data_IF_663946933495
#
_entry.id   IF_663946933495
#
_cell.length_a   1.000
_cell.length_b   1.000
_cell.length_c   1.000
_cell.angle_alpha   90.00
_cell.angle_beta   90.00
_cell.angle_gamma   90.00
#
_symmetry.space_group_name_H-M   'P 1'
#
loop_
_entity.id
_entity.type
_entity.pdbx_description
1 polymer ?
#
# COMPACT_ATOMS: atom_id res chain seq x y z
N UNK A 1 8.38 16.96 16.41
CA UNK A 1 7.91 18.06 15.97
C UNK A 1 8.30 17.77 14.10
N UNK A 2 7.12 17.81 13.41
CA UNK A 2 7.66 17.80 11.73
C UNK A 2 7.67 19.12 11.65
N UNK A 3 8.88 19.70 10.85
CA UNK A 3 9.02 20.67 10.13
C UNK A 3 7.73 21.39 9.65
N UNK A 4 8.22 22.23 9.24
CA UNK A 4 6.88 23.88 8.21
C UNK A 4 6.69 22.58 7.00
N UNK A 5 5.52 22.43 6.20
CA UNK A 5 5.42 21.91 5.44
C UNK A 5 5.61 22.69 3.69
N UNK A 6 6.59 22.58 3.27
CA UNK A 6 6.78 23.02 1.81
C UNK A 6 5.60 22.82 0.77
N UNK A 7 5.82 23.74 -0.32
CA UNK A 7 4.80 24.14 -0.93
C UNK A 7 4.95 22.56 -1.93
N UNK A 8 6.19 22.10 -2.30
CA UNK A 8 6.32 20.58 -2.88
C UNK A 8 5.44 19.09 -1.90
N UNK A 9 5.55 19.60 -0.72
CA UNK A 9 5.20 18.12 0.08
C UNK A 9 3.67 18.42 0.48
N UNK A 10 3.11 19.65 0.28
CA UNK A 10 1.66 20.02 -0.46
C UNK A 10 0.90 19.39 -1.19
N UNK A 11 1.76 20.01 -2.40
CA UNK A 11 1.70 19.27 -3.66
C UNK A 11 1.46 17.85 -4.38
N UNK A 12 2.29 17.07 -3.24
CA UNK A 12 2.40 15.58 -3.11
C UNK A 12 1.16 14.91 -2.84
N UNK A 13 0.48 15.49 -1.32
CA UNK A 13 -0.35 15.30 -0.75
C UNK A 13 -1.32 16.12 -1.39
N UNK A 14 -2.17 17.09 -2.32
CA UNK A 14 -2.89 16.93 -2.90
C UNK A 14 -2.85 16.30 -4.36
N UNK A 15 -2.36 15.90 -5.09
CA UNK A 15 -2.08 14.64 -5.91
C UNK A 15 -2.34 13.39 -5.80
N UNK A 16 -1.90 12.66 -4.25
CA UNK A 16 -2.46 11.61 -3.65
C UNK A 16 -3.93 11.81 -3.83
N UNK A 17 -4.49 13.32 -2.84
CA UNK A 17 -6.18 13.39 -2.79
C UNK A 17 -6.83 13.12 -3.89
N UNK A 18 -6.16 13.67 -4.74
CA UNK A 18 -7.03 13.28 -6.22
C UNK A 18 -7.10 11.81 -7.10
N UNK A 19 -5.83 11.03 -6.55
CA UNK A 19 -6.18 10.00 -6.60
C UNK A 19 -7.27 8.88 -6.16
N UNK A 20 -6.67 9.42 -5.01
CA UNK A 20 -7.90 8.68 -3.67
C UNK A 20 -9.01 8.71 -4.47
N UNK A 21 -10.01 9.77 -5.01
CA UNK A 21 -11.26 10.36 -5.12
C UNK A 21 -11.18 9.71 -6.55
N UNK A 22 -10.31 9.44 -7.90
CA UNK A 22 -10.37 8.34 -8.51
C UNK A 22 -10.41 7.21 -8.40
N UNK A 23 -9.73 7.10 -7.30
CA UNK A 23 -9.71 5.34 -7.09
C UNK A 23 -11.04 4.81 -6.54
N UNK A 24 -11.31 5.59 -6.12
CA UNK A 24 -12.87 5.45 -5.25
C UNK A 24 -14.11 5.29 -5.54
N UNK A 25 -14.10 6.59 -7.08
CA UNK A 25 -15.09 6.14 -7.73
C UNK A 25 -14.73 5.09 -9.04
N UNK A 26 -13.58 4.78 -8.81
CA UNK A 26 -13.17 3.62 -10.16
C UNK A 26 -13.95 1.92 -9.37
N UNK A 27 -13.23 2.04 -8.18
CA UNK A 27 -14.28 0.97 -7.36
C UNK A 27 -15.30 0.77 -6.92
N UNK A 28 -16.17 2.34 -7.12
CA UNK A 28 -17.62 2.26 -7.18
C UNK A 28 -18.20 1.70 -8.67
N UNK A 29 -17.26 1.78 -9.62
CA UNK A 29 -18.07 1.50 -10.72
C UNK A 29 -18.01 0.11 -11.22
N UNK A 30 -17.00 -0.54 -10.33
CA UNK A 30 -16.40 -1.92 -10.72
C UNK A 30 -15.14 -1.97 -11.64
N UNK A 31 -14.61 -0.78 -11.87
CA UNK A 31 -13.69 -0.94 -12.68
C UNK A 31 -12.29 -0.81 -11.79
N UNK A 32 -11.76 -1.96 -11.67
CA UNK A 32 -10.39 -2.56 -10.95
C UNK A 32 -9.45 -2.11 -11.69
N UNK A 33 -9.29 -2.24 -12.97
CA UNK A 33 -8.36 -2.35 -13.58
C UNK A 33 -7.36 -0.34 -13.51
N UNK A 34 -8.26 -0.04 -13.61
CA UNK A 34 -8.30 1.86 -13.41
C UNK A 34 -8.05 2.07 -12.10
N UNK A 35 -8.83 1.58 -11.10
CA UNK A 35 -8.50 1.62 -9.88
C UNK A 35 -7.00 1.25 -9.43
N UNK A 36 -6.81 0.54 -9.96
CA UNK A 36 -5.31 -0.51 -9.98
C UNK A 36 -4.23 0.05 -10.20
N UNK A 37 -4.68 1.00 -11.40
CA UNK A 37 -3.70 2.14 -12.07
C UNK A 37 -3.34 3.37 -10.57
N UNK A 38 -4.22 4.16 -10.51
CA UNK A 38 -4.79 5.02 -9.56
C UNK A 38 -3.65 4.51 -8.58
N UNK A 39 -3.91 3.52 -7.64
CA UNK A 39 -3.29 3.17 -6.78
C UNK A 39 -1.93 3.02 -6.93
N UNK A 40 -1.41 2.52 -7.82
CA UNK A 40 0.37 2.46 -8.90
C UNK A 40 0.54 3.73 -8.81
N UNK A 41 -0.40 5.20 -9.20
CA UNK A 41 0.01 6.33 -9.07
C UNK A 41 0.19 7.31 -7.80
N UNK A 42 -0.50 6.47 -6.53
CA UNK A 42 -0.19 7.10 -5.69
C UNK A 42 1.53 6.62 -5.04
N UNK A 43 1.97 5.38 -5.32
CA UNK A 43 3.15 4.69 -5.26
C UNK A 43 4.14 5.70 -6.09
N UNK A 44 3.93 6.51 -7.70
CA UNK A 44 4.59 6.82 -8.24
C UNK A 44 4.78 8.46 -8.12
N UNK A 45 3.52 9.43 -7.27
CA UNK A 45 4.05 10.41 -6.56
C UNK A 45 5.17 10.37 -5.27
N UNK A 46 5.11 9.07 -4.78
CA UNK A 46 6.07 8.55 -3.18
C UNK A 46 7.78 8.60 -4.07
N UNK A 47 7.65 8.02 -5.25
CA UNK A 47 8.87 7.90 -5.62
C UNK A 47 9.35 8.75 -6.12
N UNK A 48 8.28 9.72 -7.13
CA UNK A 48 8.71 11.24 -7.47
C UNK A 48 9.18 11.81 -6.07
N UNK A 49 8.30 12.46 -5.04
CA UNK A 49 8.62 13.28 -3.61
C UNK A 49 10.01 12.52 -3.67
N UNK A 50 10.53 11.30 -3.32
CA UNK A 50 11.47 11.45 -2.22
C UNK A 50 12.61 11.49 -3.49
N UNK A 51 12.74 11.71 -4.19
CA UNK A 51 13.49 11.72 -5.56
C UNK A 51 13.96 13.18 -5.86
N UNK A 52 12.71 13.80 -5.84
CA UNK A 52 12.76 15.41 -5.82
C UNK A 52 13.14 15.94 -4.46
N UNK A 53 13.41 15.65 -3.48
CA UNK A 53 13.24 15.85 -2.08
C UNK A 53 14.86 15.61 -1.58
N UNK A 54 15.47 14.56 -2.33
CA UNK A 54 16.82 14.37 -2.34
C UNK A 54 17.15 13.96 -0.65
N UNK A 55 16.53 13.54 0.31
CA UNK A 55 16.84 13.65 1.63
C UNK A 55 18.05 13.38 2.08
N UNK A 56 19.10 12.20 1.13
CA UNK A 56 20.65 12.35 1.65
C UNK A 56 21.47 13.01 1.16
N UNK A 57 21.09 14.15 0.75
CA UNK A 57 21.46 15.47 0.37
C UNK A 57 21.42 16.59 1.65
N UNK A 58 20.28 16.39 1.62
CA UNK A 58 19.46 17.38 3.03
C UNK A 58 19.90 16.96 4.20
N UNK A 59 20.07 15.38 4.56
CA UNK A 59 20.61 15.02 5.33
C UNK A 59 22.08 15.47 5.81
N UNK A 60 22.67 16.57 5.13
CA UNK A 60 24.27 17.08 5.36
C UNK A 60 24.16 18.43 5.82
N UNK A 61 22.98 18.99 5.62
CA UNK A 61 22.69 20.18 5.70
C UNK A 61 21.97 20.90 6.66
N UNK A 62 20.92 20.43 6.83
CA UNK A 62 19.38 19.96 7.21
C UNK A 62 18.91 18.85 7.85
N UNK A 63 19.30 18.53 9.09
CA UNK A 63 18.53 17.31 9.81
C UNK A 63 17.09 17.83 9.67
N UNK A 64 16.75 18.93 10.07
CA UNK A 64 15.12 19.37 10.98
C UNK A 64 14.18 18.75 9.63
N UNK A 65 14.73 19.51 8.42
CA UNK A 65 14.11 19.49 6.42
C UNK A 65 14.28 17.59 6.55
N UNK A 66 15.66 17.44 6.81
CA UNK A 66 15.16 16.04 6.58
C UNK A 66 14.39 15.03 7.12
N UNK A 67 14.01 15.40 8.39
CA UNK A 67 13.37 14.55 9.39
C UNK A 67 11.69 14.72 8.77
N UNK A 68 11.39 16.32 8.35
CA UNK A 68 10.24 16.52 7.41
C UNK A 68 9.76 15.58 5.89
N UNK A 69 10.70 15.70 5.52
CA UNK A 69 10.50 14.55 3.99
C UNK A 69 10.17 12.96 4.50
N UNK A 70 11.09 12.64 5.17
CA UNK A 70 11.45 11.31 5.72
C UNK A 70 9.81 11.05 6.91
N UNK A 71 9.04 12.22 7.11
CA UNK A 71 7.89 11.73 7.40
C UNK A 71 6.72 12.01 6.98
N UNK A 72 6.97 12.96 5.92
CA UNK A 72 6.04 12.62 4.19
C UNK A 72 6.10 11.43 3.64
N UNK A 73 7.61 10.55 3.11
CA UNK A 73 7.47 9.51 2.83
C UNK A 73 6.71 8.34 3.65
N UNK A 74 6.61 8.27 5.34
CA UNK A 74 6.09 7.65 5.48
C UNK A 74 4.38 7.90 5.68
N UNK A 75 3.84 8.91 5.76
CA UNK A 75 2.25 9.00 5.44
C UNK A 75 2.06 8.77 4.43
N UNK A 76 3.33 8.65 3.47
CA UNK A 76 2.63 7.65 2.09
C UNK A 76 2.61 6.54 2.01
N UNK A 77 3.23 6.16 2.85
CA UNK A 77 3.56 4.47 2.87
C UNK A 77 2.00 3.96 3.82
N UNK A 78 1.36 5.00 4.87
CA UNK A 78 0.59 4.52 5.18
C UNK A 78 -0.70 4.68 4.30
N UNK A 79 -0.45 5.72 3.00
CA UNK A 79 -2.07 5.74 2.08
C UNK A 79 -1.66 4.62 1.17
N UNK A 80 -0.14 4.13 1.23
CA UNK A 80 -0.35 2.81 -0.15
C UNK A 80 -0.84 1.65 0.74
N UNK A 81 -0.47 1.40 1.88
CA UNK A 81 -0.89 0.15 3.08
C UNK A 81 -2.43 0.58 3.04
N UNK A 82 -2.92 1.17 2.83
CA UNK A 82 -4.81 1.43 2.87
C UNK A 82 -4.93 1.19 1.24
N UNK A 83 -4.76 1.57 0.55
CA UNK A 83 -5.07 1.60 -1.08
C UNK A 83 -4.66 0.23 -1.46
N UNK A 84 -3.46 -0.28 -1.16
CA UNK A 84 -3.42 -2.17 -1.78
C UNK A 84 -4.07 -2.87 -1.51
N UNK A 85 -4.78 -2.69 0.18
CA UNK A 85 -5.44 -3.62 0.81
C UNK A 85 -6.65 -4.62 -0.17
N UNK A 86 -7.05 -3.85 -1.33
CA UNK A 86 -8.39 -4.22 -2.00
C UNK A 86 -7.72 -4.95 -3.47
N UNK A 87 -6.26 -4.83 -3.34
CA UNK A 87 -5.79 -5.59 -4.41
C UNK A 87 -4.66 -6.97 -4.29
N UNK A 88 -3.71 -6.54 -3.03
CA UNK A 88 -2.57 -7.19 -2.41
C UNK A 88 -2.64 -7.31 -0.92
N UNK A 89 -3.50 -8.00 -0.39
CA UNK A 89 -3.77 -7.79 1.28
C UNK A 89 -2.35 -8.13 1.98
N UNK A 90 -1.84 -9.31 1.14
CA UNK A 90 -0.61 -9.77 2.00
C UNK A 90 1.08 -8.73 1.82
N UNK A 91 0.89 -7.97 0.77
CA UNK A 91 1.99 -7.19 0.69
C UNK A 91 1.24 -5.79 1.68
N UNK A 92 0.33 -5.46 1.41
CA UNK A 92 -0.48 -4.41 2.08
C UNK A 92 0.03 -4.75 3.87
N UNK A 93 -0.70 -6.16 4.32
CA UNK A 93 -0.22 -6.65 5.76
C UNK A 93 1.00 -6.53 6.31
N UNK A 94 2.35 -6.98 4.91
CA UNK A 94 3.76 -6.81 5.54
C UNK A 94 4.19 -5.18 5.65
N UNK A 95 3.71 -4.07 4.68
CA UNK A 95 4.11 -2.65 5.02
C UNK A 95 3.20 -2.58 6.30
N UNK A 96 1.95 -2.98 6.76
CA UNK A 96 1.04 -2.38 7.85
C UNK A 96 2.04 -2.99 9.31
N UNK A 97 2.55 -4.24 9.46
CA UNK A 97 3.82 -4.80 10.19
C UNK A 97 4.70 -3.85 10.44
N UNK A 98 5.49 -2.86 9.06
CA UNK A 98 6.89 -2.76 8.98
C UNK A 98 5.99 -1.06 9.85
N UNK A 99 5.11 -0.68 9.32
CA UNK A 99 4.10 0.67 10.44
C UNK A 99 3.89 0.54 11.38
N UNK A 100 3.97 -1.18 11.77
CA UNK A 100 3.22 -1.08 13.35
C UNK A 100 1.67 -0.91 12.83
N UNK A 101 0.79 -1.02 12.48
CA UNK A 101 -0.34 -0.35 12.43
C UNK A 101 -1.42 -2.06 11.99
N UNK A 102 -2.62 -1.35 12.46
CA UNK A 102 -3.50 -2.39 12.37
C UNK A 102 -4.74 -1.86 10.94
N UNK A 103 -5.37 -2.52 10.63
CA UNK A 103 -6.20 -1.74 9.64
C UNK A 103 -7.75 -2.33 10.21
N UNK A 104 -8.58 -1.55 9.55
CA UNK A 104 -9.98 -1.89 9.65
C UNK A 104 -11.08 -2.09 7.98
N UNK A 105 -11.27 -3.40 8.36
CA UNK A 105 -11.64 -4.08 7.04
C UNK A 105 -13.22 -3.85 7.26
N UNK A 106 -13.74 -3.70 7.66
CA UNK A 106 -15.10 -3.21 7.31
C UNK A 106 -16.09 -3.76 9.02
N UNK A 107 -17.56 -3.86 8.58
CA UNK A 107 -18.33 -4.24 9.75
C UNK A 107 -19.51 -5.64 8.88
N UNK A 108 -19.75 -6.50 9.96
CA UNK A 108 -20.33 -7.44 9.18
C UNK A 108 -21.26 -7.18 9.33
N UNK A 109 -22.31 -7.22 8.79
CA UNK A 109 -23.79 -6.62 8.83
C UNK A 109 -24.54 -8.39 9.01
N UNK A 110 -24.23 -9.22 9.25
CA UNK A 110 -24.99 -10.40 9.11
C UNK A 110 -26.38 -10.54 10.75
N UNK A 111 -27.75 -10.28 9.67
CA UNK A 111 -28.63 -9.91 10.68
C UNK A 111 -28.85 -10.48 12.04
N UNK A 112 -28.66 -10.11 12.71
CA UNK A 112 -28.68 -11.27 14.23
C UNK A 112 -28.07 -11.14 15.20
N UNK A 113 -26.92 -10.95 14.59
CA UNK A 113 -25.49 -11.19 15.67
C UNK A 113 -25.01 -9.86 16.10
N UNK A 114 -24.40 -9.53 17.33
CA UNK A 114 -24.03 -8.04 17.24
C UNK A 114 -22.97 -7.74 16.45
N UNK A 115 -22.83 -6.42 16.12
CA UNK A 115 -21.98 -5.70 15.02
C UNK A 115 -20.57 -5.78 15.56
N UNK A 116 -20.03 -6.69 14.46
CA UNK A 116 -18.89 -7.58 14.44
C UNK A 116 -18.19 -6.56 13.59
N UNK A 117 -17.60 -5.76 14.14
CA UNK A 117 -15.78 -4.84 13.59
C UNK A 117 -14.85 -6.05 13.50
N UNK A 118 -15.00 -6.02 12.09
CA UNK A 118 -13.56 -6.47 11.81
C UNK A 118 -12.77 -6.03 11.70
N UNK A 119 -11.66 -5.61 12.73
CA UNK A 119 -10.48 -5.16 12.63
C UNK A 119 -9.32 -6.16 12.51
N UNK A 120 -8.09 -5.80 11.82
CA UNK A 120 -7.12 -7.04 11.95
C UNK A 120 -5.89 -6.41 12.71
N UNK A 121 -6.19 -7.17 13.94
CA UNK A 121 -5.46 -6.49 15.39
C UNK A 121 -3.79 -6.32 14.63
N UNK A 122 -3.23 -5.18 14.49
CA UNK A 122 -2.02 -4.68 14.68
C UNK A 122 -1.83 -4.64 16.25
N UNK A 123 -0.19 -4.08 16.40
CA UNK A 123 -0.49 -3.23 17.51
C UNK A 123 -1.27 -2.16 18.22
N UNK A 124 -1.51 -2.31 19.43
CA UNK A 124 -2.57 -1.93 19.26
C UNK A 124 -3.44 -0.04 19.50
N UNK A 125 -2.38 0.54 19.27
CA UNK A 125 -2.19 2.01 18.93
C UNK A 125 -2.86 2.69 18.02
N UNK A 126 -2.67 2.15 16.44
CA UNK A 126 -3.63 2.34 15.43
C UNK A 126 -3.71 1.42 14.57
N UNK A 127 -5.15 2.42 14.24
CA UNK A 127 -5.82 1.55 12.99
C UNK A 127 -6.41 2.37 11.56
N UNK A 128 -5.40 2.20 10.48
CA UNK A 128 -5.86 2.39 9.48
C UNK A 128 -7.55 2.25 8.94
N UNK A 129 -8.00 3.31 8.45
CA UNK A 129 -9.56 3.17 7.87
C UNK A 129 -8.82 3.89 6.27
N UNK A 130 -9.82 3.22 5.54
CA UNK A 130 -10.27 4.16 4.43
C UNK A 130 -10.31 5.55 4.24
N UNK A 131 -11.47 6.54 5.16
CA UNK A 131 -11.39 7.72 5.34
C UNK A 131 -9.89 8.47 5.73
N UNK A 132 -8.88 7.68 5.91
CA UNK A 132 -7.85 8.19 6.14
C UNK A 132 -6.68 8.20 4.84
N UNK A 133 -7.03 7.76 4.04
CA UNK A 133 -6.04 7.47 2.63
C UNK A 133 -6.41 9.48 1.92
N UNK A 134 -5.57 9.47 1.52
CA UNK A 134 -4.89 11.25 1.34
C UNK A 134 -4.87 12.00 2.51
N UNK A 135 -4.45 11.45 3.59
CA UNK A 135 -4.45 12.14 4.92
C UNK A 135 -3.07 12.62 5.14
N UNK A 136 -2.76 13.75 5.57
CA UNK A 136 -1.41 14.39 5.74
C UNK A 136 -0.86 13.88 7.46
N UNK A 137 -1.70 13.74 8.10
CA UNK A 137 -1.41 13.03 9.40
C UNK A 137 -2.19 11.61 10.18
N UNK A 138 -1.84 10.47 9.05
CA UNK A 138 -2.09 8.93 9.41
C UNK A 138 -1.31 8.59 10.52
N UNK A 139 0.06 8.64 10.61
CA UNK A 139 0.86 8.39 11.54
C UNK A 139 0.95 9.28 12.35
N UNK A 140 1.22 8.77 13.80
CA UNK A 140 0.98 10.26 14.93
C UNK A 140 2.83 10.56 15.01
N UNK A 141 2.85 11.64 15.59
CA UNK A 141 4.11 11.96 15.70
C UNK A 141 5.10 11.01 16.28
N UNK A 142 6.34 10.99 15.98
CA UNK A 142 7.22 10.39 16.91
C UNK A 142 6.81 9.06 16.70
N UNK A 143 6.06 7.99 16.00
CA UNK A 143 6.13 6.73 15.57
C UNK A 143 7.27 5.99 15.43
N UNK A 144 7.27 5.01 16.50
CA UNK A 144 7.72 4.07 16.25
C UNK A 144 7.73 2.97 15.04
N UNK A 145 8.05 2.75 13.66
CA UNK A 145 7.95 2.00 12.67
C UNK A 145 9.25 0.40 13.28
N UNK A 146 8.94 -0.63 12.86
CA UNK A 146 9.45 -1.71 12.75
C UNK A 146 10.49 -1.68 11.81
N UNK A 147 11.77 -2.62 11.75
CA UNK A 147 12.73 -2.61 10.95
C UNK A 147 11.75 -3.12 9.37
N UNK A 148 12.55 -2.39 8.49
CA UNK A 148 11.71 -2.43 7.02
C UNK A 148 12.25 -3.91 6.42
N UNK A 149 11.68 -4.41 5.74
CA UNK A 149 11.88 -5.37 4.99
C UNK A 149 11.59 -5.59 3.43
N UNK A 150 12.34 -6.51 2.64
CA UNK A 150 11.40 -6.65 1.06
C UNK A 150 10.02 -6.90 0.86
N UNK A 151 9.79 -5.82 0.36
CA UNK A 151 8.07 -5.85 -0.23
C UNK A 151 7.85 -6.94 -1.05
N UNK A 152 8.90 -6.85 -2.18
CA UNK A 152 8.96 -7.93 -3.41
C UNK A 152 9.98 -8.46 -3.85
N UNK A 153 10.28 -9.72 -3.71
CA UNK A 153 11.17 -10.25 -4.50
C UNK A 153 10.97 -10.34 -6.00
N UNK A 154 12.32 -10.44 -6.63
CA UNK A 154 12.22 -10.08 -8.24
C UNK A 154 11.53 -11.71 -8.31
N UNK A 155 10.71 -12.02 -9.64
CA UNK A 155 10.81 -12.91 -10.58
C UNK A 155 11.28 -13.32 -11.31
N UNK A 156 12.40 -14.01 -10.80
CA UNK A 156 13.23 -14.38 -12.07
C UNK A 156 12.85 -16.06 -13.33
N UNK A 157 13.46 -15.82 -14.36
CA UNK A 157 12.98 -16.21 -15.85
C UNK A 157 13.44 -17.70 -15.41
N UNK A 158 14.24 -18.30 -14.65
CA UNK A 158 13.46 -19.92 -14.22
C UNK A 158 12.71 -19.77 -13.29
N UNK A 159 11.92 -19.40 -12.76
CA UNK A 159 10.72 -19.28 -11.80
C UNK A 159 9.39 -19.37 -12.97
N UNK A 160 9.39 -18.18 -13.69
CA UNK A 160 8.25 -18.46 -14.69
C UNK A 160 8.61 -19.53 -15.91
N UNK A 161 9.76 -20.22 -16.64
CA UNK A 161 10.06 -21.70 -16.45
C UNK A 161 9.39 -22.89 -16.38
N UNK A 162 9.65 -22.51 -14.96
CA UNK A 162 9.38 -23.90 -14.43
C UNK A 162 7.92 -23.96 -14.19
N UNK A 163 7.15 -22.89 -14.13
CA UNK A 163 5.64 -22.88 -14.33
C UNK A 163 4.95 -23.13 -15.65
N UNK A 164 5.82 -22.58 -16.86
CA UNK A 164 5.30 -22.79 -18.16
C UNK A 164 4.99 -24.87 -17.82
N UNK A 165 6.21 -25.24 -17.93
CA UNK A 165 6.80 -26.40 -18.14
C UNK A 165 5.67 -27.55 -17.23
N UNK A 166 5.51 -26.76 -15.79
CA UNK A 166 4.31 -27.47 -14.81
C UNK A 166 2.94 -27.79 -15.92
N UNK A 167 2.49 -26.45 -16.58
CA UNK A 167 1.18 -25.98 -16.92
C UNK A 167 1.43 -27.27 -17.73
N UNK A 168 2.27 -27.27 -18.98
CA UNK A 168 2.52 -28.18 -19.76
C UNK A 168 2.16 -29.72 -19.36
N UNK A 169 2.69 -30.23 -18.49
CA UNK A 169 2.61 -31.14 -18.24
C UNK A 169 1.17 -31.39 -17.37
N UNK A 170 0.50 -30.69 -16.73
CA UNK A 170 -0.87 -30.62 -16.26
C UNK A 170 -1.46 -31.08 -17.92
N UNK A 171 -1.54 -30.03 -18.98
CA UNK A 171 -2.31 -30.38 -20.13
C UNK A 171 -2.18 -31.65 -20.81
N UNK A 172 -0.70 -31.73 -21.03
CA UNK A 172 -0.71 -33.05 -21.71
C UNK A 172 -1.43 -34.48 -21.09
N UNK A 173 -1.46 -34.31 -19.40
CA UNK A 173 -1.96 -35.28 -18.68
C UNK A 173 -3.59 -35.13 -18.68
N UNK A 174 -3.84 -33.96 -18.89
CA UNK A 174 -5.51 -33.58 -19.17
C UNK A 174 -6.10 -34.22 -20.56
N UNK A 175 -5.46 -33.78 -21.48
CA UNK A 175 -5.51 -34.14 -22.81
C UNK A 175 -5.38 -35.96 -23.39
N UNK A 176 -4.17 -36.79 -22.81
CA UNK A 176 -4.49 -38.23 -22.81
C UNK A 176 -5.38 -38.82 -21.77
N UNK A 177 -5.97 -38.16 -20.69
CA UNK A 177 -7.20 -38.64 -19.85
C UNK A 177 -8.68 -38.56 -20.74
N UNK A 178 -8.62 -37.47 -21.35
CA UNK A 178 -9.89 -37.21 -22.39
C UNK A 178 -9.81 -38.31 -23.94
N UNK A 179 -8.79 -38.41 -23.95
CA UNK A 179 -8.78 -39.47 -25.19
C UNK A 179 -8.59 -41.17 -24.98
N UNK A 180 -8.08 -41.13 -23.67
CA UNK A 180 -8.85 -42.45 -23.08
C UNK A 180 -10.18 -43.11 -22.61
N UNK A 181 -10.85 -41.93 -22.14
CA UNK A 181 -12.70 -41.83 -22.21
C UNK A 181 -13.79 -41.81 -23.37
#
# INVERSE_FOLDING_TARGET
>A
ACGELLEMDKAAFAEIKALRDSLEDNLDNFRFRDALKDAMGIARVGNKYISDAEPWKTSKSDMERTGTILNVCLQICADLAIAFEPFTPDAAERLRKMLRAGIFTGKDYRKGEEECETSIKGSEELVLEWDMLGGEKILPEAWQTAPAELLFEKIEDSAIDAQLDRLAKIRAENEATEKGA
#
